data_IF_806838553199
#
_entry.id   IF_806838553199
#
_cell.length_a   1.000
_cell.length_b   1.000
_cell.length_c   1.000
_cell.angle_alpha   90.00
_cell.angle_beta   90.00
_cell.angle_gamma   90.00
#
_symmetry.space_group_name_H-M   'P 1'
#
loop_
_entity.id
_entity.type
_entity.pdbx_description
1 polymer ?
#
# COMPACT_ATOMS: atom_id res chain seq x y z
N UNK A 1 28.21 29.25 16.44
CA UNK A 1 27.05 30.57 16.06
C UNK A 1 25.81 29.79 15.65
N UNK A 2 25.39 29.39 17.15
CA UNK A 2 23.63 28.58 16.85
C UNK A 2 22.85 29.66 15.89
N UNK A 3 22.42 28.63 15.01
CA UNK A 3 21.22 29.10 13.90
C UNK A 3 20.09 28.53 14.68
N UNK A 4 19.32 29.87 15.34
CA UNK A 4 18.17 29.29 16.08
C UNK A 4 16.64 29.33 15.04
N UNK A 5 17.01 28.62 13.66
CA UNK A 5 16.39 28.84 12.68
C UNK A 5 16.47 27.31 11.91
N UNK A 6 15.38 26.53 12.17
CA UNK A 6 15.08 25.20 11.24
C UNK A 6 16.27 25.20 10.22
N UNK A 7 16.90 24.17 9.73
CA UNK A 7 17.93 24.25 8.55
C UNK A 7 17.23 24.14 7.28
N UNK A 8 17.74 25.13 6.27
CA UNK A 8 16.55 24.87 4.93
C UNK A 8 16.54 23.06 4.32
N UNK A 9 17.52 22.00 4.39
CA UNK A 9 17.59 21.12 4.67
C UNK A 9 16.66 20.15 5.34
N UNK A 10 16.56 20.42 6.22
CA UNK A 10 15.16 19.72 7.10
C UNK A 10 14.23 20.30 6.65
N UNK A 11 13.77 21.71 6.32
CA UNK A 11 12.54 22.39 6.36
C UNK A 11 12.24 21.33 4.79
N UNK A 12 13.07 21.39 3.93
CA UNK A 12 13.09 20.78 2.30
C UNK A 12 12.07 19.20 2.81
N UNK A 13 13.35 18.49 3.98
CA UNK A 13 12.99 17.33 3.84
C UNK A 13 11.43 17.18 4.62
N UNK A 14 11.28 17.75 5.63
CA UNK A 14 10.15 17.62 6.18
C UNK A 14 8.91 17.89 5.18
N UNK A 15 8.99 18.82 3.93
CA UNK A 15 8.48 19.43 2.87
C UNK A 15 8.09 17.86 1.63
N UNK A 16 9.29 17.37 1.45
CA UNK A 16 9.14 16.07 0.26
C UNK A 16 8.60 15.11 1.19
N UNK A 17 8.51 14.87 2.45
CA UNK A 17 7.79 13.90 3.10
C UNK A 17 6.54 13.98 3.43
N UNK A 18 6.37 15.58 3.91
CA UNK A 18 4.51 15.34 4.24
C UNK A 18 3.95 15.72 2.77
N UNK A 19 4.68 15.62 1.58
CA UNK A 19 3.81 15.83 0.28
C UNK A 19 3.56 14.21 -0.29
N UNK A 20 4.91 13.28 -0.09
CA UNK A 20 5.23 12.04 -0.01
C UNK A 20 4.13 11.21 -0.01
N UNK A 21 3.85 11.33 1.66
CA UNK A 21 2.14 10.97 2.38
C UNK A 21 0.70 11.35 1.86
N UNK A 22 0.55 12.25 1.02
CA UNK A 22 -0.14 12.63 0.44
C UNK A 22 -0.82 12.54 -1.65
N UNK A 23 0.36 12.43 -2.18
CA UNK A 23 0.90 12.21 -3.44
C UNK A 23 1.90 11.62 -3.54
N UNK A 24 1.98 10.55 -4.88
CA UNK A 24 3.16 9.84 -5.47
C UNK A 24 3.87 10.80 -6.62
N UNK A 25 3.35 11.52 -6.82
CA UNK A 25 4.10 12.88 -7.83
C UNK A 25 3.56 14.40 -7.91
N UNK A 26 3.94 15.02 -7.66
CA UNK A 26 4.60 16.41 -7.00
C UNK A 26 5.47 17.36 -7.89
N UNK A 27 5.11 18.79 -8.10
CA UNK A 27 5.45 19.73 -9.28
C UNK A 27 6.31 20.40 -8.28
N UNK A 28 7.47 21.20 -9.21
CA UNK A 28 8.32 21.93 -8.29
C UNK A 28 7.82 23.18 -7.29
N UNK A 29 6.47 23.66 -7.83
CA UNK A 29 5.54 24.90 -7.28
C UNK A 29 4.92 24.19 -6.05
N UNK A 30 4.51 22.70 -6.28
CA UNK A 30 3.98 22.17 -4.82
C UNK A 30 5.08 22.55 -3.96
N UNK A 31 6.64 21.96 -4.15
CA UNK A 31 7.15 21.69 -3.13
C UNK A 31 7.67 23.35 -2.51
N UNK A 32 7.85 23.88 -3.72
CA UNK A 32 8.24 25.61 -3.00
C UNK A 32 7.01 25.77 -2.06
N UNK A 33 5.91 25.76 -2.61
CA UNK A 33 4.98 26.68 -1.51
C UNK A 33 4.71 25.55 -0.12
N UNK A 34 5.34 24.73 -0.36
CA UNK A 34 5.25 23.60 1.19
C UNK A 34 6.63 23.36 1.96
N UNK A 35 7.77 24.11 1.10
CA UNK A 35 8.80 24.44 1.91
C UNK A 35 8.93 26.03 1.92
N UNK A 36 8.24 27.53 1.58
CA UNK A 36 8.70 28.67 2.17
C UNK A 36 7.14 28.69 3.11
N UNK A 37 6.18 28.09 3.07
CA UNK A 37 5.02 27.72 3.92
C UNK A 37 5.39 27.54 5.71
N UNK A 38 6.38 27.04 5.49
CA UNK A 38 7.13 26.69 6.65
C UNK A 38 8.47 27.48 7.72
N UNK A 39 8.99 28.34 6.50
CA UNK A 39 9.80 28.83 6.44
C UNK A 39 9.48 30.22 7.10
N UNK A 40 10.16 31.12 7.96
CA UNK A 40 10.14 32.61 8.29
C UNK A 40 10.09 33.45 7.43
N UNK A 41 9.24 34.21 7.36
CA UNK A 41 9.16 35.29 6.22
C UNK A 41 9.90 36.33 6.40
N UNK A 42 11.18 36.09 5.68
CA UNK A 42 12.34 37.10 5.48
C UNK A 42 12.15 37.65 3.99
N UNK A 43 13.04 38.37 3.71
CA UNK A 43 13.86 38.37 2.83
C UNK A 43 14.51 37.55 1.87
N UNK A 44 14.40 37.08 0.88
CA UNK A 44 15.14 35.90 0.12
C UNK A 44 15.07 34.38 0.56
N UNK A 45 13.59 34.40 1.22
CA UNK A 45 13.30 33.21 1.70
C UNK A 45 13.00 32.41 0.54
N UNK A 46 12.35 32.76 -1.16
CA UNK A 46 12.50 31.83 -1.93
C UNK A 46 13.57 31.48 -2.55
N UNK A 47 14.42 32.37 -2.37
CA UNK A 47 16.09 31.69 -3.10
C UNK A 47 16.34 30.57 -2.06
N UNK A 48 16.37 30.67 -0.85
CA UNK A 48 17.11 30.08 0.19
C UNK A 48 16.10 28.56 -0.23
N UNK A 49 14.83 28.54 -0.76
CA UNK A 49 14.07 27.27 -0.66
C UNK A 49 14.49 26.80 -1.96
N UNK A 50 14.90 27.63 -3.15
CA UNK A 50 15.04 26.77 -4.56
C UNK A 50 16.38 26.17 -3.63
N UNK A 51 17.36 26.76 -3.57
CA UNK A 51 18.92 26.33 -3.12
C UNK A 51 18.58 24.82 -2.38
N UNK A 52 17.85 25.06 -1.75
CA UNK A 52 17.43 23.59 -0.54
C UNK A 52 16.95 22.37 -1.69
N UNK A 53 15.86 23.10 -2.37
CA UNK A 53 15.26 22.01 -2.95
C UNK A 53 16.08 21.35 -4.50
N UNK A 54 17.16 22.36 -4.90
CA UNK A 54 18.07 21.79 -5.80
C UNK A 54 19.00 20.91 -5.16
N UNK A 55 19.47 21.40 -4.09
CA UNK A 55 20.08 20.31 -3.06
C UNK A 55 20.00 19.04 -3.01
N UNK A 56 18.33 18.81 -3.12
CA UNK A 56 17.79 17.69 -2.30
C UNK A 56 17.62 16.82 -3.85
N UNK A 57 17.70 17.45 -4.83
CA UNK A 57 17.51 16.38 -5.85
C UNK A 57 19.04 16.04 -6.52
N UNK A 58 20.06 16.83 -6.12
CA UNK A 58 21.28 16.51 -6.29
C UNK A 58 21.63 15.18 -4.90
N UNK A 59 21.18 15.32 -3.83
CA UNK A 59 21.03 14.05 -3.09
C UNK A 59 19.89 13.16 -3.56
N UNK A 60 19.33 12.91 -4.49
CA UNK A 60 18.18 12.02 -4.75
C UNK A 60 17.02 11.68 -3.89
N UNK A 61 16.88 13.22 -2.89
CA UNK A 61 15.82 12.78 -2.13
C UNK A 61 14.68 13.22 -3.15
N UNK A 62 14.33 13.28 -4.23
CA UNK A 62 13.84 14.37 -5.15
C UNK A 62 14.48 13.76 -6.63
N UNK A 63 13.19 12.94 -7.70
CA UNK A 63 14.01 12.34 -8.32
C UNK A 63 12.52 13.05 -9.37
N UNK A 64 13.75 13.53 -10.94
CA UNK A 64 12.94 14.20 -11.53
C UNK A 64 12.41 12.75 -12.25
N UNK A 65 11.17 12.98 -12.57
CA UNK A 65 10.10 12.40 -13.63
C UNK A 65 10.48 13.00 -15.37
N UNK A 66 10.08 14.56 -14.90
CA UNK A 66 10.32 15.36 -16.14
C UNK A 66 10.22 16.19 -16.03
N UNK A 67 11.68 16.95 -16.55
CA UNK A 67 12.44 17.82 -16.41
C UNK A 67 12.12 19.04 -16.76
N UNK A 68 11.05 19.25 -18.08
CA UNK A 68 10.41 19.83 -18.68
C UNK A 68 8.96 20.81 -18.33
N UNK A 69 8.33 19.75 -17.26
CA UNK A 69 7.25 19.78 -16.26
C UNK A 69 7.41 20.28 -15.25
N UNK A 70 9.05 19.77 -14.52
CA UNK A 70 9.43 20.35 -13.02
C UNK A 70 8.45 19.13 -12.74
N UNK A 71 7.87 18.01 -12.91
CA UNK A 71 7.45 16.70 -12.29
C UNK A 71 8.37 15.97 -11.17
N UNK A 72 7.86 15.88 -10.43
CA UNK A 72 8.79 14.99 -9.36
C UNK A 72 8.34 13.76 -8.98
N UNK A 73 9.14 13.06 -8.33
CA UNK A 73 8.78 11.54 -6.99
C UNK A 73 9.51 11.82 -6.15
N UNK A 74 9.33 11.30 -4.89
CA UNK A 74 10.30 11.21 -4.14
C UNK A 74 11.04 9.68 -3.63
N UNK A 75 12.87 9.51 -3.51
CA UNK A 75 13.11 8.51 -3.26
C UNK A 75 12.41 7.87 -1.94
N UNK A 76 11.61 8.17 -1.36
CA UNK A 76 10.83 7.33 -0.19
C UNK A 76 9.75 6.60 -1.32
N UNK A 77 9.52 7.23 -1.81
CA UNK A 77 8.13 5.99 -3.00
C UNK A 77 8.66 5.22 -3.77
N UNK A 78 10.18 5.54 -4.06
CA UNK A 78 10.83 4.79 -4.72
C UNK A 78 11.37 3.55 -4.14
N UNK A 79 11.67 3.92 -3.16
CA UNK A 79 12.21 3.00 -1.75
C UNK A 79 11.44 1.55 -1.98
N UNK A 80 10.25 2.43 -0.97
CA UNK A 80 9.05 1.74 -0.72
C UNK A 80 8.14 0.80 -1.80
N UNK A 81 8.33 1.21 -3.33
CA UNK A 81 7.87 0.66 -4.04
C UNK A 81 9.03 -0.50 -4.55
N UNK A 82 10.61 -0.25 -4.27
CA UNK A 82 11.38 -1.34 -4.50
C UNK A 82 11.34 -2.67 -3.38
N UNK A 83 10.93 -2.08 -2.35
CA UNK A 83 10.75 -2.96 -1.09
C UNK A 83 9.59 -3.80 -1.24
N UNK A 84 8.47 -3.40 -1.78
CA UNK A 84 7.78 -4.38 -1.94
C UNK A 84 7.61 -4.97 -3.26
N UNK A 85 8.47 -4.56 -4.25
CA UNK A 85 9.03 -5.45 -5.17
C UNK A 85 9.81 -6.58 -5.14
N UNK A 86 10.87 -6.16 -3.98
CA UNK A 86 11.90 -7.43 -3.51
C UNK A 86 11.01 -8.46 -2.66
N UNK A 87 10.24 -7.53 -1.55
CA UNK A 87 9.20 -8.47 -0.40
C UNK A 87 8.52 -9.76 -1.24
N UNK A 88 7.77 -9.09 -2.35
CA UNK A 88 6.68 -10.09 -3.28
C UNK A 88 7.40 -10.62 -4.23
N UNK A 89 8.67 -10.94 -4.74
CA UNK A 89 9.60 -11.67 -5.39
C UNK A 89 10.04 -13.04 -4.26
N UNK A 90 10.18 -12.22 -3.07
CA UNK A 90 10.80 -13.24 -2.11
C UNK A 90 10.02 -13.99 -1.34
N UNK A 91 8.56 -13.34 -1.11
CA UNK A 91 7.33 -14.30 -0.63
C UNK A 91 7.24 -15.43 -1.51
N UNK A 92 7.05 -14.92 -2.90
CA UNK A 92 6.53 -15.99 -3.93
C UNK A 92 8.01 -16.97 -4.28
N UNK A 93 8.78 -17.00 -3.87
CA UNK A 93 10.10 -17.80 -4.25
C UNK A 93 10.31 -18.89 -2.66
N UNK A 94 10.24 -18.40 -1.74
CA UNK A 94 10.71 -19.05 -0.59
C UNK A 94 9.24 -19.36 -0.04
N UNK A 95 7.99 -18.98 -0.10
CA UNK A 95 7.09 -19.24 0.77
C UNK A 95 6.16 -20.56 -0.31
N UNK A 96 5.82 -21.42 0.19
CA UNK A 96 5.16 -22.59 -0.25
C UNK A 96 3.96 -22.61 0.29
N UNK A 97 2.67 -23.24 -0.52
CA UNK A 97 1.29 -23.54 -0.12
C UNK A 97 1.41 -25.32 -0.11
N UNK A 98 1.03 -25.31 1.21
CA UNK A 98 1.01 -26.87 1.31
C UNK A 98 -1.00 -27.05 1.54
N UNK A 99 -1.02 -28.39 0.52
CA UNK A 99 -2.30 -28.80 0.15
C UNK A 99 -2.18 -29.65 1.18
N UNK A 100 -3.24 -30.23 2.25
CA UNK A 100 -3.66 -31.14 3.04
C UNK A 100 -5.15 -31.25 3.14
N UNK A 101 -5.84 -31.99 1.76
CA UNK A 101 -6.97 -31.64 2.12
C UNK A 101 -7.98 -32.21 3.37
N UNK A 102 -9.04 -31.22 3.78
CA UNK A 102 -9.50 -31.84 4.95
C UNK A 102 -11.10 -32.14 4.21
N UNK A 103 -11.45 -33.79 4.22
CA UNK A 103 -12.67 -34.31 4.10
C UNK A 103 -13.70 -34.11 4.65
N UNK A 104 -13.82 -33.41 6.18
CA UNK A 104 -14.79 -32.93 7.01
C UNK A 104 -15.76 -31.64 5.95
N UNK A 105 -14.87 -30.92 5.18
CA UNK A 105 -16.05 -29.21 4.55
C UNK A 105 -16.39 -30.01 3.30
N UNK A 106 -17.56 -30.26 3.17
CA UNK A 106 -18.49 -29.96 2.28
C UNK A 106 -19.06 -28.99 1.46
N UNK A 107 -19.17 -29.05 -0.13
CA UNK A 107 -19.47 -27.99 -0.85
C UNK A 107 -20.99 -27.97 -0.83
N UNK A 108 -21.88 -26.72 -0.33
CA UNK A 108 -22.98 -26.47 -0.59
C UNK A 108 -22.65 -25.84 -2.23
N UNK A 109 -23.12 -26.54 -3.30
CA UNK A 109 -22.78 -25.45 -4.94
C UNK A 109 -23.22 -24.16 -4.82
N UNK A 110 -22.15 -22.91 -4.34
CA UNK A 110 -22.71 -21.72 -4.79
C UNK A 110 -21.12 -21.56 -6.10
N UNK A 111 -21.71 -21.44 -7.45
CA UNK A 111 -20.33 -20.39 -7.72
C UNK A 111 -20.78 -20.04 -9.35
N UNK A 112 -20.35 -18.56 -8.99
CA UNK A 112 -20.57 -17.91 -10.28
C UNK A 112 -19.44 -17.87 -10.86
N UNK A 113 -17.82 -18.58 -10.21
CA UNK A 113 -16.74 -18.82 -10.97
C UNK A 113 -16.79 -20.79 -10.87
N UNK A 114 -15.97 -20.60 -12.29
CA UNK A 114 -15.54 -22.10 -12.57
C UNK A 114 -14.71 -22.84 -11.85
N UNK A 115 -15.13 -24.30 -11.72
CA UNK A 115 -14.03 -25.28 -11.02
C UNK A 115 -12.24 -25.32 -11.15
N UNK A 116 -12.54 -24.91 -12.51
CA UNK A 116 -10.74 -24.94 -13.60
C UNK A 116 -9.78 -23.58 -12.68
N UNK A 117 -10.88 -22.23 -12.48
CA UNK A 117 -10.14 -21.50 -11.81
C UNK A 117 -9.41 -21.83 -10.40
N UNK A 118 -10.47 -22.58 -9.65
CA UNK A 118 -9.84 -22.81 -8.16
C UNK A 118 -9.08 -23.73 -7.82
N UNK A 119 -8.42 -25.10 -8.73
CA UNK A 119 -7.43 -25.76 -8.56
C UNK A 119 -5.76 -24.79 -8.71
N UNK A 120 -5.86 -23.64 -9.21
CA UNK A 120 -5.08 -22.75 -9.60
C UNK A 120 -4.55 -21.85 -8.23
N UNK A 121 -5.18 -22.00 -6.87
CA UNK A 121 -5.01 -21.16 -5.89
C UNK A 121 -4.10 -21.77 -5.34
N UNK A 122 -2.85 -22.44 -5.96
CA UNK A 122 -1.83 -23.15 -5.34
C UNK A 122 -0.31 -22.01 -5.21
N UNK A 123 -1.17 -20.83 -5.58
CA UNK A 123 -0.14 -19.68 -5.19
C UNK A 123 -0.25 -18.86 -4.29
N UNK A 124 1.30 -18.58 -3.57
CA UNK A 124 1.72 -18.47 -2.42
C UNK A 124 0.87 -16.82 -2.21
N UNK A 125 0.65 -15.97 -3.58
CA UNK A 125 -0.03 -14.68 -3.39
C UNK A 125 -0.74 -14.31 -4.56
N UNK A 126 -1.80 -13.77 -4.63
CA UNK A 126 -2.52 -13.55 -5.66
C UNK A 126 -3.49 -12.28 -5.90
N UNK A 127 -3.75 -11.42 -6.68
CA UNK A 127 -4.41 -10.39 -6.49
C UNK A 127 -5.91 -10.71 -7.19
N UNK A 128 -7.12 -11.27 -6.49
CA UNK A 128 -8.60 -11.14 -7.20
C UNK A 128 -9.33 -10.05 -7.08
N UNK A 129 -9.77 -9.55 -8.56
CA UNK A 129 -10.31 -8.90 -9.06
C UNK A 129 -11.93 -9.45 -8.72
N UNK A 130 -13.14 -8.39 -9.28
CA UNK A 130 -14.11 -8.71 -9.19
C UNK A 130 -15.46 -7.55 -9.18
N UNK A 131 -16.22 -7.95 -9.94
CA UNK A 131 -17.00 -6.75 -10.14
C UNK A 131 -18.52 -6.32 -9.07
N UNK A 132 -18.89 -6.11 -8.76
CA UNK A 132 -20.26 -5.73 -8.05
C UNK A 132 -19.99 -5.01 -6.49
N UNK A 133 -20.54 -4.71 -5.86
CA UNK A 133 -20.28 -3.83 -4.85
C UNK A 133 -19.63 -4.55 -3.25
N UNK A 134 -20.50 -3.74 -2.24
CA UNK A 134 -20.22 -4.84 -0.86
C UNK A 134 -20.58 -6.28 -0.80
N UNK A 135 -21.84 -6.36 -1.02
CA UNK A 135 -22.34 -7.75 -1.50
C UNK A 135 -21.86 -8.80 -2.21
N UNK A 136 -21.19 -8.40 -3.31
CA UNK A 136 -20.31 -8.86 -4.55
C UNK A 136 -18.76 -9.43 -3.56
N UNK A 137 -17.95 -8.28 -2.92
CA UNK A 137 -17.11 -8.43 -2.29
C UNK A 137 -17.50 -9.64 -1.08
N UNK A 138 -18.20 -9.20 -0.35
CA UNK A 138 -18.53 -10.57 0.84
C UNK A 138 -18.62 -11.57 0.27
N UNK A 139 -19.26 -11.77 -0.86
CA UNK A 139 -19.41 -13.80 -1.79
C UNK A 139 -17.72 -13.81 -2.06
N UNK A 140 -17.12 -13.42 -2.66
CA UNK A 140 -15.81 -13.88 -3.45
C UNK A 140 -14.96 -13.69 -1.74
N UNK A 141 -15.02 -12.99 -1.03
CA UNK A 141 -14.19 -13.79 0.53
C UNK A 141 -14.72 -14.51 0.89
N UNK A 142 -16.22 -15.20 1.31
CA UNK A 142 -16.32 -16.07 1.63
C UNK A 142 -16.16 -17.68 0.62
N UNK A 143 -16.35 -17.63 -0.47
CA UNK A 143 -15.96 -18.62 -1.58
C UNK A 143 -14.01 -18.83 -1.60
N UNK A 144 -13.40 -17.61 -1.07
CA UNK A 144 -11.93 -17.66 -0.91
C UNK A 144 -12.31 -18.21 0.67
N UNK A 145 -12.49 -18.08 1.63
CA UNK A 145 -12.21 -18.75 3.09
C UNK A 145 -12.73 -20.28 2.81
N UNK A 146 -13.68 -20.37 2.24
CA UNK A 146 -14.25 -21.94 1.97
C UNK A 146 -12.99 -22.91 1.48
N UNK A 147 -12.84 -22.34 0.13
CA UNK A 147 -11.74 -23.24 -0.16
C UNK A 147 -10.55 -23.33 0.39
N UNK A 148 -9.85 -22.19 1.05
CA UNK A 148 -8.61 -22.46 2.26
C UNK A 148 -8.87 -23.39 3.11
N UNK A 149 -10.32 -23.41 3.51
CA UNK A 149 -10.45 -24.17 4.59
C UNK A 149 -10.30 -25.84 4.17
N UNK A 150 -10.77 -25.81 2.63
CA UNK A 150 -10.91 -27.20 2.35
C UNK A 150 -9.47 -27.65 1.60
N UNK A 151 -8.38 -26.88 1.72
CA UNK A 151 -7.17 -27.46 1.96
C UNK A 151 -6.64 -27.39 3.18
N UNK A 152 -7.50 -27.29 4.01
CA UNK A 152 -6.64 -27.48 5.58
C UNK A 152 -6.34 -26.19 5.82
N UNK A 153 -6.33 -25.00 6.02
CA UNK A 153 -5.83 -24.13 6.22
C UNK A 153 -6.77 -22.79 6.75
N UNK A 154 -6.04 -22.50 7.76
CA UNK A 154 -6.29 -21.63 8.94
C UNK A 154 -6.68 -20.34 7.81
N UNK A 155 -7.96 -19.51 7.90
CA UNK A 155 -7.84 -18.48 7.42
C UNK A 155 -8.07 -16.99 8.70
N UNK A 156 -7.29 -16.10 8.27
CA UNK A 156 -7.51 -14.86 8.69
C UNK A 156 -7.90 -13.79 7.75
N UNK A 157 -9.01 -13.17 8.12
CA UNK A 157 -9.21 -11.99 6.95
C UNK A 157 -9.14 -10.52 7.70
N UNK A 158 -8.54 -9.52 6.56
CA UNK A 158 -7.45 -8.40 7.02
C UNK A 158 -9.09 -7.02 6.14
N UNK A 159 -9.85 -6.40 6.40
CA UNK A 159 -9.69 -4.89 6.03
C UNK A 159 -9.65 -3.97 5.89
N UNK A 160 -10.64 -3.30 5.14
CA UNK A 160 -9.53 -1.64 4.78
C UNK A 160 -9.91 -1.13 5.85
N UNK A 161 -11.31 -0.85 7.02
CA UNK A 161 -11.62 -0.02 7.86
C UNK A 161 -12.54 -1.07 8.31
N UNK A 162 -12.87 -0.69 9.50
CA UNK A 162 -13.92 -1.00 10.76
C UNK A 162 -15.16 -1.19 9.98
N UNK A 163 -15.82 -0.57 9.31
CA UNK A 163 -17.13 -0.40 8.46
C UNK A 163 -17.27 -1.65 7.46
N UNK A 164 -15.95 -2.48 7.14
CA UNK A 164 -15.92 -3.28 6.02
C UNK A 164 -15.75 -4.45 6.78
N UNK A 165 -14.72 -4.64 8.08
CA UNK A 165 -15.05 -5.72 8.99
C UNK A 165 -16.01 -5.55 9.64
N UNK A 166 -17.30 -5.03 10.43
CA UNK A 166 -18.34 -5.65 10.52
C UNK A 166 -19.47 -6.15 9.65
N UNK A 167 -19.32 -5.03 8.30
CA UNK A 167 -20.09 -5.74 7.05
C UNK A 167 -19.54 -7.55 6.99
N UNK A 168 -18.31 -7.75 6.57
CA UNK A 168 -17.90 -9.05 6.75
C UNK A 168 -17.83 -9.89 7.56
N UNK A 169 -17.78 -9.73 8.93
CA UNK A 169 -18.15 -10.08 10.26
C UNK A 169 -19.65 -10.71 10.24
N UNK A 170 -20.50 -9.73 9.42
CA UNK A 170 -21.99 -10.64 9.69
C UNK A 170 -22.13 -11.32 8.95
N UNK A 171 -21.11 -12.11 7.93
CA UNK A 171 -21.45 -13.73 7.11
C UNK A 171 -21.01 -14.59 8.20
N UNK A 172 -21.93 -15.68 8.41
CA UNK A 172 -21.29 -16.95 9.50
C UNK A 172 -20.29 -17.80 8.63
N UNK A 173 -20.41 -17.47 7.38
CA UNK A 173 -19.35 -18.67 6.45
C UNK A 173 -18.42 -17.91 7.22
N UNK A 174 -17.81 -16.51 7.08
CA UNK A 174 -16.83 -15.44 7.60
C UNK A 174 -16.12 -15.72 8.93
N UNK A 175 -17.11 -16.28 9.95
CA UNK A 175 -17.23 -16.30 11.13
C UNK A 175 -16.80 -17.38 11.44
N UNK A 176 -15.06 -17.41 12.60
CA UNK A 176 -14.59 -17.86 12.79
C UNK A 176 -13.36 -18.41 12.29
N UNK A 177 -11.86 -18.31 13.02
CA UNK A 177 -12.05 -18.08 14.30
C UNK A 177 -11.57 -16.80 15.37
N UNK A 178 -12.21 -16.55 16.26
CA UNK A 178 -11.92 -14.76 17.40
C UNK A 178 -10.39 -15.48 17.65
N UNK A 179 -9.88 -14.66 18.03
CA UNK A 179 -8.25 -14.30 18.58
C UNK A 179 -8.95 -15.24 20.01
N UNK A 180 -8.31 -16.09 20.45
CA UNK A 180 -7.43 -16.67 21.45
C UNK A 180 -6.41 -17.39 21.71
N UNK A 181 -5.62 -16.84 21.67
CA UNK A 181 -3.95 -16.66 21.98
C UNK A 181 -2.90 -15.93 21.65
#
# INVERSE_FOLDING_TARGET
>A
MNTDGPDITDVVTKAIAGLSDRKVQFTYADLLARTVGQLEAKDGVFDLARKGIDAAIEREQLIPLDREKGLFTSNIHVLDELAVKALSQEVQRQNHVSVTPDASVVRQSLSAMPSACWRRIASVMGIVSGQGGATGQRERVAELTLMAREQGRDVHILAADNRSRDFLAGDVRLAGGNGDR
#
